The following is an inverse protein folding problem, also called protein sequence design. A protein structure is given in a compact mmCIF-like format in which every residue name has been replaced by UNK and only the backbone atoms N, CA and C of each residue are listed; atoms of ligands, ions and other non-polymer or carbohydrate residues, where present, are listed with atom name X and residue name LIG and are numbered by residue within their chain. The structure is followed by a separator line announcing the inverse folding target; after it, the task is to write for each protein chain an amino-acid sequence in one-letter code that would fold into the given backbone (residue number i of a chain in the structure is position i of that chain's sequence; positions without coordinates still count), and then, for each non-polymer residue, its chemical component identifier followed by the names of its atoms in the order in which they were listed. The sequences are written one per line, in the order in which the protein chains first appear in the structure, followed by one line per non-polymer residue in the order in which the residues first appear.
data_IF_643465366381
#
_entry.id   IF_643465366381
#
_cell.length_a   1.000
_cell.length_b   1.000
_cell.length_c   1.000
_cell.angle_alpha   90.00
_cell.angle_beta   90.00
_cell.angle_gamma   90.00
#
_symmetry.space_group_name_H-M   'P 1'
#
loop_
_entity.id
_entity.type
_entity.pdbx_description
1 polymer ?
#
# COMPACT_ATOMS: atom_id res chain seq x y z
N UNK A 1 -0.41 -23.91 25.49
CA UNK A 1 -0.19 -23.59 24.53
C UNK A 1 1.14 -23.33 23.90
N UNK A 2 1.87 -23.37 23.48
CA UNK A 2 3.03 -23.60 23.21
C UNK A 2 3.43 -21.91 22.62
N UNK A 3 4.63 -21.04 23.30
CA UNK A 3 5.00 -19.28 22.85
C UNK A 3 5.12 -20.10 21.54
N UNK A 4 4.77 -18.99 21.24
CA UNK A 4 5.03 -18.62 19.29
C UNK A 4 6.60 -18.35 18.70
N UNK A 5 7.18 -18.76 18.25
CA UNK A 5 8.70 -18.68 17.76
C UNK A 5 9.21 -17.40 18.03
N UNK A 6 8.07 -16.24 17.30
CA UNK A 6 8.07 -14.69 18.09
C UNK A 6 8.13 -14.33 19.36
N UNK A 7 7.61 -14.77 20.15
CA UNK A 7 7.81 -14.39 22.03
C UNK A 7 8.94 -14.48 22.49
N UNK A 8 9.58 -15.97 22.09
CA UNK A 8 10.79 -16.20 22.13
C UNK A 8 11.83 -15.30 21.64
N UNK A 9 11.84 -14.72 20.06
CA UNK A 9 12.56 -13.91 19.81
C UNK A 9 12.39 -12.51 20.34
N UNK A 10 11.44 -11.82 21.01
CA UNK A 10 10.96 -10.93 21.12
C UNK A 10 11.67 -11.06 22.68
N UNK A 11 11.92 -12.00 23.53
CA UNK A 11 12.13 -12.38 24.98
C UNK A 11 13.89 -11.92 24.67
N UNK A 12 14.23 -12.66 23.74
CA UNK A 12 15.81 -12.26 23.53
C UNK A 12 16.54 -11.83 22.80
N UNK A 13 15.64 -10.63 22.25
CA UNK A 13 16.03 -8.74 22.01
C UNK A 13 15.41 -8.21 23.36
N UNK A 14 15.07 -8.20 24.24
CA UNK A 14 14.65 -7.26 25.38
C UNK A 14 15.85 -8.12 26.12
N UNK A 15 16.23 -8.67 26.02
CA UNK A 15 17.28 -9.82 27.44
C UNK A 15 18.59 -8.85 26.84
N UNK A 16 18.96 -9.39 25.39
CA UNK A 16 20.33 -8.44 24.68
C UNK A 16 20.60 -6.85 24.30
N UNK A 17 19.37 -6.55 24.21
CA UNK A 17 18.82 -4.82 24.73
C UNK A 17 20.09 -4.40 23.49
N UNK A 18 20.50 -5.02 22.26
CA UNK A 18 20.98 -4.74 20.94
C UNK A 18 19.79 -4.06 19.77
N UNK A 19 20.13 -3.12 19.27
CA UNK A 19 19.65 -2.99 18.00
C UNK A 19 19.67 -3.50 16.46
N UNK A 20 21.23 -3.90 16.67
CA UNK A 20 20.94 -4.43 15.22
C UNK A 20 19.93 -5.84 15.40
N UNK A 21 20.19 -6.47 16.30
CA UNK A 21 19.09 -8.03 16.75
C UNK A 21 17.79 -7.13 16.66
N UNK A 22 17.21 -5.90 17.35
CA UNK A 22 15.82 -5.74 17.05
C UNK A 22 15.83 -5.31 15.08
N UNK A 23 16.53 -4.71 14.49
CA UNK A 23 16.29 -4.45 13.09
C UNK A 23 16.07 -5.92 12.66
N UNK A 24 17.36 -6.48 12.75
CA UNK A 24 16.89 -8.07 11.94
C UNK A 24 15.41 -8.57 11.90
N UNK A 25 15.04 -8.31 14.07
CA UNK A 25 13.52 -9.26 13.51
C UNK A 25 12.56 -8.23 13.40
N UNK A 26 12.56 -6.86 13.72
CA UNK A 26 11.55 -5.78 12.34
C UNK A 26 11.75 -6.39 11.24
N UNK A 27 13.02 -6.73 10.05
CA UNK A 27 12.75 -7.19 9.11
C UNK A 27 12.12 -8.46 8.73
N UNK A 28 12.49 -9.38 9.16
CA UNK A 28 11.90 -10.64 9.45
C UNK A 28 10.50 -11.01 9.78
N UNK A 29 10.24 -10.06 10.75
CA UNK A 29 8.66 -10.13 11.50
C UNK A 29 7.81 -9.13 9.70
N UNK A 30 8.67 -8.30 9.15
CA UNK A 30 7.90 -7.39 8.50
C UNK A 30 7.83 -8.35 6.90
N UNK A 31 8.67 -9.30 6.70
CA UNK A 31 8.51 -9.77 5.76
C UNK A 31 7.94 -11.20 5.55
N UNK A 32 7.21 -11.56 6.64
CA UNK A 32 6.66 -12.55 7.27
C UNK A 32 5.31 -12.14 7.25
N UNK A 33 4.97 -10.65 7.72
CA UNK A 33 3.95 -9.96 7.38
C UNK A 33 3.43 -9.99 9.04
N UNK A 34 4.05 -10.46 10.04
CA UNK A 34 3.54 -10.45 11.85
C UNK A 34 3.45 -8.97 12.23
N UNK A 35 2.37 -7.90 11.95
CA UNK A 35 2.27 -6.47 12.64
C UNK A 35 2.87 -6.61 13.96
N UNK A 36 2.24 -7.37 14.85
CA UNK A 36 2.55 -7.40 16.38
C UNK A 36 4.07 -7.08 16.44
N UNK A 37 5.12 -8.54 15.75
CA UNK A 37 6.15 -8.59 16.26
C UNK A 37 7.13 -7.01 15.70
N UNK A 38 6.54 -7.09 14.25
CA UNK A 38 7.24 -5.56 13.25
C UNK A 38 7.02 -4.61 13.98
N UNK A 39 5.76 -3.79 14.99
CA UNK A 39 5.54 -3.08 15.67
C UNK A 39 6.49 -2.53 16.40
N UNK A 40 6.16 -3.79 17.50
CA UNK A 40 7.33 -3.59 18.62
C UNK A 40 8.54 -3.62 18.61
N UNK A 41 9.39 -4.21 17.42
CA UNK A 41 10.29 -4.35 16.76
C UNK A 41 11.38 -2.84 16.56
N UNK A 42 10.42 -2.58 15.69
CA UNK A 42 10.77 -1.30 15.11
C UNK A 42 10.10 0.17 16.38
N UNK A 43 9.56 -0.08 17.14
CA UNK A 43 9.45 0.81 18.17
C UNK A 43 11.04 0.69 19.23
N UNK A 44 11.64 -0.70 19.25
CA UNK A 44 12.45 -0.35 20.43
C UNK A 44 13.76 -0.26 19.49
N UNK A 45 13.98 0.25 18.12
CA UNK A 45 14.84 0.73 17.48
C UNK A 45 14.29 2.41 17.23
N UNK A 46 13.30 2.61 17.85
CA UNK A 46 12.69 4.60 17.18
C UNK A 46 12.43 4.59 15.85
N UNK A 47 11.82 3.51 15.00
CA UNK A 47 11.87 4.04 13.76
C UNK A 47 10.30 3.94 13.93
N UNK A 48 9.65 5.27 14.24
CA UNK A 48 8.73 5.70 14.55
C UNK A 48 7.36 6.20 13.20
N UNK A 49 8.12 6.54 12.12
CA UNK A 49 7.46 6.48 10.53
C UNK A 49 6.88 5.34 10.98
N UNK A 50 7.75 4.17 11.20
CA UNK A 50 7.44 2.64 10.55
C UNK A 50 6.36 2.16 11.21
N UNK A 51 6.11 2.53 12.88
CA UNK A 51 5.33 1.95 13.59
C UNK A 51 3.92 3.19 13.38
N UNK A 52 3.58 4.45 13.39
CA UNK A 52 3.04 4.84 12.25
C UNK A 52 2.43 4.26 11.45
N UNK A 53 2.88 3.86 10.57
CA UNK A 53 2.44 3.20 8.88
C UNK A 53 2.19 2.18 9.21
N UNK A 54 2.28 0.90 10.65
CA UNK A 54 1.66 0.03 10.90
C UNK A 54 0.94 0.04 11.78
N UNK A 55 0.34 0.58 12.70
CA UNK A 55 -0.47 0.98 13.03
C UNK A 55 -1.70 1.56 12.19
N UNK A 56 -1.40 2.64 11.38
CA UNK A 56 -2.40 2.69 10.19
C UNK A 56 -2.68 1.34 9.55
N UNK A 57 -2.00 0.35 9.14
CA UNK A 57 -2.35 -0.90 8.39
C UNK A 57 -3.10 -1.80 9.28
N UNK A 58 -2.90 -1.63 10.68
CA UNK A 58 -3.45 -2.28 11.70
C UNK A 58 -5.53 -1.80 11.52
N UNK A 59 -5.40 -0.81 11.01
CA UNK A 59 -6.61 -0.30 11.46
C UNK A 59 -7.26 -0.47 10.17
N UNK A 60 -6.83 -0.99 8.77
CA UNK A 60 -7.25 -1.32 7.50
C UNK A 60 -8.21 -2.88 7.62
N UNK A 61 -9.42 -2.76 7.32
CA UNK A 61 -10.49 -3.80 7.79
C UNK A 61 -10.25 -5.12 7.24
N UNK A 62 -9.74 -5.03 5.71
CA UNK A 62 -9.17 -6.19 5.06
C UNK A 62 -8.42 -6.90 5.50
N UNK A 63 -8.16 -7.96 5.66
CA UNK A 63 -6.30 -8.96 6.40
C UNK A 63 -5.44 -8.99 5.18
N UNK A 64 -6.00 -9.45 3.76
CA UNK A 64 -5.78 -9.25 2.46
C UNK A 64 -4.76 -7.84 2.39
N UNK A 65 -5.19 -6.74 2.30
CA UNK A 65 -5.11 -5.39 2.43
C UNK A 65 -3.83 -5.31 3.02
N UNK A 66 -3.88 -5.38 4.43
CA UNK A 66 -2.66 -5.26 5.26
C UNK A 66 -1.54 -6.28 5.55
N UNK A 67 -1.90 -7.49 4.67
CA UNK A 67 -0.47 -8.30 3.89
C UNK A 67 -0.25 -7.68 2.66
N UNK A 68 -0.62 -7.05 2.17
CA UNK A 68 0.16 -6.02 0.68
C UNK A 68 0.12 -4.45 1.44
N UNK A 69 0.39 -4.30 2.13
CA UNK A 69 1.00 -3.10 2.85
C UNK A 69 1.99 -2.92 3.90
N UNK A 70 2.01 -4.35 4.30
CA UNK A 70 3.20 -4.93 5.14
C UNK A 70 4.44 -5.43 4.01
N UNK A 71 4.31 -5.97 3.01
CA UNK A 71 4.93 -5.89 1.81
C UNK A 71 4.97 -4.91 0.87
N UNK A 72 4.44 -3.79 1.25
CA UNK A 72 5.27 -2.49 0.68
C UNK A 72 5.77 -1.40 2.04
N UNK A 73 5.72 -2.34 3.05
CA UNK A 73 6.96 -1.61 4.50
C UNK A 73 8.04 -2.41 3.77
N UNK A 74 8.06 -3.68 3.96
CA UNK A 74 9.33 -4.31 3.18
C UNK A 74 9.66 -3.94 2.02
N UNK A 75 9.62 -3.27 0.77
CA UNK A 75 9.82 -3.09 -0.20
C UNK A 75 9.70 -3.72 -1.50
N UNK A 76 8.47 -5.05 -1.32
CA UNK A 76 8.26 -5.96 -2.10
C UNK A 76 7.07 -5.41 -3.07
N UNK A 77 6.80 -4.46 -3.57
CA UNK A 77 5.90 -3.85 -4.55
C UNK A 77 5.23 -4.70 -5.54
N UNK A 78 5.94 -5.47 -6.14
CA UNK A 78 5.53 -6.96 -6.90
C UNK A 78 4.49 -7.80 -6.05
N UNK A 79 5.27 -8.48 -4.73
CA UNK A 79 4.74 -9.31 -3.70
C UNK A 79 3.17 -8.44 -3.27
N UNK A 80 3.22 -6.89 -3.02
CA UNK A 80 1.88 -6.25 -2.70
C UNK A 80 0.72 -6.41 -3.37
N UNK A 81 1.39 -6.04 -5.11
CA UNK A 81 0.25 -6.31 -6.11
C UNK A 81 -0.32 -7.28 -6.48
N UNK A 82 0.63 -8.31 -6.22
CA UNK A 82 0.45 -9.41 -6.86
C UNK A 82 -0.99 -9.95 -5.68
N UNK A 83 -0.68 -9.94 -4.54
CA UNK A 83 -1.51 -10.33 -3.45
C UNK A 83 -2.91 -9.52 -3.60
N UNK A 84 -2.79 -8.00 -3.77
CA UNK A 84 -4.13 -7.57 -4.19
C UNK A 84 -4.66 -8.11 -5.58
N UNK A 85 -4.21 -8.40 -6.58
CA UNK A 85 -4.78 -8.63 -8.13
C UNK A 85 -5.28 -9.72 -7.57
N UNK A 86 -4.75 -11.13 -7.11
CA UNK A 86 -5.00 -12.48 -6.92
C UNK A 86 -6.51 -12.21 -5.90
N UNK A 87 -6.60 -11.25 -4.62
CA UNK A 87 -7.76 -11.08 -4.42
C UNK A 87 -8.67 -10.30 -5.11
N UNK A 88 -8.84 -9.85 -5.97
CA UNK A 88 -9.38 -9.06 -6.93
C UNK A 88 -9.17 -7.67 -6.32
N UNK A 89 -8.57 -6.95 -5.49
CA UNK A 89 -8.51 -5.86 -5.41
C UNK A 89 -7.78 -4.55 -5.93
N UNK A 90 -8.43 -4.82 -7.17
CA UNK A 90 -8.08 -3.77 -8.41
C UNK A 90 -7.77 -2.47 -7.76
N UNK A 91 -9.09 -1.87 -7.19
CA UNK A 91 -8.62 -0.75 -7.17
C UNK A 91 -7.44 -0.21 -5.85
N UNK A 92 -7.18 -1.38 -5.04
CA UNK A 92 -6.24 -0.92 -4.07
C UNK A 92 -4.86 -1.08 -5.18
N UNK A 93 -4.98 -2.11 -5.73
CA UNK A 93 -3.47 -1.81 -7.01
C UNK A 93 -3.24 -0.85 -7.34
N UNK A 94 -4.29 -0.58 -8.01
CA UNK A 94 -3.72 1.11 -8.70
C UNK A 94 -3.74 2.37 -7.83
N UNK A 95 -3.98 1.92 -6.85
CA UNK A 95 -3.70 3.92 -5.79
C UNK A 95 -2.27 2.98 -5.33
N UNK A 96 -1.94 2.31 -5.06
CA UNK A 96 -0.81 1.88 -4.46
C UNK A 96 0.46 1.98 -5.48
N UNK A 97 0.17 1.91 -6.72
CA UNK A 97 1.05 2.65 -8.21
C UNK A 97 0.83 3.84 -7.93
N UNK A 98 -0.63 4.74 -7.90
CA UNK A 98 -0.35 5.88 -7.84
C UNK A 98 0.44 7.13 -6.85
N UNK A 99 0.39 6.06 -5.36
CA UNK A 99 1.07 6.95 -4.54
C UNK A 99 2.67 6.16 -4.67
N UNK A 100 3.23 5.09 -5.71
CA UNK A 100 4.67 5.38 -5.72
C UNK A 100 4.83 5.80 -6.85
N UNK A 101 4.35 6.51 -7.46
CA UNK A 101 4.09 7.38 -8.92
C UNK A 101 4.31 6.29 -10.14
N UNK A 102 4.39 5.12 -9.86
CA UNK A 102 4.02 4.01 -11.27
C UNK A 102 2.96 4.24 -11.87
N UNK A 103 3.03 5.67 -12.32
CA UNK A 103 1.66 6.15 -13.18
C UNK A 103 1.37 5.04 -14.78
N UNK A 104 2.06 4.83 -15.14
CA UNK A 104 2.36 3.79 -16.33
C UNK A 104 1.74 2.10 -15.84
N UNK A 105 2.23 1.76 -14.73
CA UNK A 105 1.93 0.60 -14.13
C UNK A 105 -0.22 0.99 -13.84
N UNK A 106 -0.13 1.93 -12.79
CA UNK A 106 -1.69 2.22 -12.73
C UNK A 106 -2.46 2.22 -13.86
N UNK A 107 -2.20 3.19 -14.73
CA UNK A 107 -3.02 3.02 -16.21
C UNK A 107 -3.05 1.69 -16.87
N UNK A 108 -1.95 0.96 -16.57
CA UNK A 108 -1.95 -0.51 -17.46
C UNK A 108 -2.95 -1.12 -16.53
N UNK A 109 -2.92 -1.17 -15.38
CA UNK A 109 -3.84 -2.05 -14.67
C UNK A 109 -5.53 -1.68 -14.50
N UNK A 110 -5.54 0.15 -14.72
CA UNK A 110 -6.89 0.56 -15.00
C UNK A 110 -7.40 0.15 -16.49
N UNK A 111 -6.91 -0.04 -17.36
CA UNK A 111 -7.36 -0.05 -18.59
C UNK A 111 -7.19 -1.81 -18.35
N UNK A 112 -6.96 -2.51 -18.48
CA UNK A 112 -6.88 -3.81 -18.51
C UNK A 112 -8.25 -4.63 -17.90
N UNK A 113 -8.65 -3.65 -16.30
CA UNK A 113 -9.56 -4.74 -15.92
C UNK A 113 -10.52 -3.41 -16.19
N UNK A 114 -10.63 -2.07 -17.25
CA UNK A 114 -11.89 -1.56 -17.10
C UNK A 114 -12.41 -0.97 -16.01
N UNK A 115 -11.33 -0.03 -14.93
CA UNK A 115 -12.00 0.62 -14.13
C UNK A 115 -11.20 1.86 -13.61
N UNK A 116 -11.42 2.41 -13.10
CA UNK A 116 -10.53 3.91 -12.16
C UNK A 116 -9.90 4.78 -13.15
N UNK A 117 -10.13 4.34 -14.77
CA UNK A 117 -9.06 5.44 -15.71
C UNK A 117 -9.09 6.80 -15.60
N UNK A 118 -10.30 6.99 -15.35
CA UNK A 118 -10.62 8.44 -15.10
C UNK A 118 -9.97 9.19 -13.50
N UNK A 119 -9.83 8.30 -12.72
CA UNK A 119 -9.11 8.21 -11.73
C UNK A 119 -7.42 8.06 -11.85
N UNK A 120 -6.72 7.77 -12.41
CA UNK A 120 -5.71 7.98 -12.78
C UNK A 120 -5.35 9.06 -13.58
N UNK A 121 -5.88 9.18 -14.64
CA UNK A 121 -5.71 10.59 -15.28
C UNK A 121 -6.14 11.74 -14.19
N UNK A 122 -7.01 11.69 -13.64
CA UNK A 122 -6.88 12.80 -12.52
C UNK A 122 -5.68 12.74 -11.40
N UNK A 123 -5.26 12.15 -10.93
CA UNK A 123 -4.24 12.36 -10.61
C UNK A 123 -3.12 12.71 -10.96
N UNK A 124 -2.67 12.47 -12.28
CA UNK A 124 -1.51 12.51 -12.83
C UNK A 124 -1.64 13.61 -13.14
N UNK A 125 -2.93 14.13 -13.79
CA UNK A 125 -3.28 15.72 -13.77
C UNK A 125 -2.79 16.60 -13.04
N UNK A 126 -3.15 16.32 -11.82
CA UNK A 126 -3.17 17.31 -10.63
C UNK A 126 -1.34 17.13 -10.31
N UNK A 127 -0.89 15.95 -10.02
CA UNK A 127 0.69 15.77 -10.37
C UNK A 127 1.36 16.57 -11.10
N UNK A 128 1.14 16.41 -12.09
CA UNK A 128 2.21 17.40 -13.25
C UNK A 128 1.41 18.92 -12.57
N UNK A 129 0.26 19.30 -12.62
CA UNK A 129 -0.34 20.82 -12.53
C UNK A 129 0.28 21.67 -11.19
N UNK A 130 0.60 20.41 -10.10
CA UNK A 130 1.73 20.63 -8.80
C UNK A 130 2.86 21.35 -9.36
N UNK A 131 3.45 20.25 -10.81
CA UNK A 131 4.92 21.28 -10.98
C UNK A 131 4.58 22.65 -12.18
N UNK A 132 3.68 22.74 -12.53
CA UNK A 132 2.91 23.54 -13.74
C UNK A 132 4.26 22.85 -14.97
N UNK A 133 3.63 21.60 -15.29
CA UNK A 133 4.38 20.83 -16.26
C UNK A 133 2.54 20.48 -17.25
N UNK A 134 2.91 20.29 -18.69
CA UNK A 134 2.14 19.65 -19.92
C UNK A 134 2.42 17.85 -19.64
N UNK A 135 1.21 16.95 -20.07
CA UNK A 135 1.62 15.71 -19.91
C UNK A 135 2.38 15.31 -21.27
N UNK A 136 3.35 14.82 -20.82
CA UNK A 136 4.35 14.24 -21.85
C UNK A 136 3.95 12.68 -22.77
N UNK A 137 3.17 12.08 -21.66
CA UNK A 137 3.07 10.70 -21.92
C UNK A 137 2.21 10.27 -22.82
N UNK A 138 2.19 9.93 -24.39
CA UNK A 138 1.61 9.65 -25.23
C UNK A 138 0.20 8.59 -24.57
N UNK A 139 0.35 7.58 -23.84
CA UNK A 139 -0.95 6.76 -23.76
C UNK A 139 -2.11 8.21 -22.62
N UNK A 140 -1.47 8.67 -21.91
CA UNK A 140 -2.12 9.31 -21.19
C UNK A 140 -2.79 10.24 -21.86
N UNK A 141 -2.28 10.99 -22.89
CA UNK A 141 -2.60 12.34 -23.95
C UNK A 141 -3.63 11.49 -24.75
N UNK A 142 -3.53 10.21 -25.17
CA UNK A 142 -4.53 9.35 -25.77
C UNK A 142 -6.17 9.57 -24.49
N UNK A 143 -5.77 8.74 -23.46
CA UNK A 143 -6.96 8.83 -23.03
C UNK A 143 -7.30 10.02 -22.14
N UNK A 144 -6.72 11.05 -22.41
CA UNK A 144 -7.65 12.67 -21.91
C UNK A 144 -8.83 12.96 -22.35
N UNK A 145 -8.58 12.29 -24.12
CA UNK A 145 -9.90 12.60 -24.70
C UNK A 145 -10.75 12.15 -24.83
N UNK A 146 -10.70 10.87 -24.32
CA UNK A 146 -11.55 9.73 -24.43
C UNK A 146 -12.44 9.35 -23.04
N UNK A 147 -11.65 10.40 -22.38
CA UNK A 147 -12.32 9.46 -20.56
C UNK A 147 -12.53 11.47 -19.78
N UNK A 148 -13.75 11.30 -19.62
CA UNK A 148 -14.47 12.69 -19.04
C UNK A 148 -14.08 12.47 -17.75
N UNK A 149 -13.01 13.12 -17.70
CA UNK A 149 -12.65 13.02 -15.46
C UNK A 149 -13.54 14.64 -15.01
N UNK A 150 -13.53 13.93 -14.65
CA UNK A 150 -14.96 14.53 -13.15
C UNK A 150 -14.51 14.48 -11.65
N UNK A 151 -13.79 15.56 -11.20
CA UNK A 151 -13.35 15.34 -9.68
C UNK A 151 -14.48 14.82 -8.60
N UNK A 152 -16.03 15.21 -8.60
CA UNK A 152 -16.91 14.44 -7.82
C UNK A 152 -17.04 13.54 -8.22
N UNK A 153 -17.16 12.69 -9.22
CA UNK A 153 -17.38 11.77 -9.68
C UNK A 153 -16.35 10.32 -9.17
N UNK A 154 -15.28 10.88 -9.27
CA UNK A 154 -14.25 10.09 -8.83
C UNK A 154 -13.91 9.98 -7.24
N UNK A 155 -14.25 11.02 -6.60
CA UNK A 155 -14.18 11.08 -5.14
C UNK A 155 -15.10 10.22 -4.73
N UNK A 156 -16.50 10.06 -5.22
CA UNK A 156 -17.89 9.36 -4.92
C UNK A 156 -17.28 7.44 -4.95
N UNK A 157 -16.45 7.57 -6.26
CA UNK A 157 -16.14 6.24 -6.48
C UNK A 157 -14.98 5.87 -5.93
N UNK A 158 -14.30 6.69 -5.35
CA UNK A 158 -13.20 6.48 -4.58
C UNK A 158 -13.91 5.85 -3.23
N UNK A 159 -14.87 6.37 -2.41
CA UNK A 159 -15.47 6.51 -1.69
C UNK A 159 -16.29 5.27 -1.21
N UNK A 160 -17.07 4.97 -2.61
CA UNK A 160 -17.54 3.44 -2.60
C UNK A 160 -16.93 2.34 -2.91
N UNK A 161 -15.71 2.52 -3.36
CA UNK A 161 -14.41 1.28 -2.63
C UNK A 161 -14.10 1.18 -1.00
N UNK A 162 -13.90 2.08 -0.68
CA UNK A 162 -13.52 2.40 0.43
C UNK A 162 -14.69 1.75 1.19
N UNK A 163 -15.93 1.88 1.84
CA UNK A 163 -17.51 2.08 1.92
C UNK A 163 -17.32 -0.06 1.71
N UNK A 164 -17.08 -0.59 0.58
CA UNK A 164 -16.99 -1.79 0.15
C UNK A 164 -15.96 -2.56 0.90
N UNK A 165 -15.09 -2.38 1.13
CA UNK A 165 -13.89 -2.55 1.90
C UNK A 165 -14.79 -3.05 3.15
N UNK A 166 -14.81 -1.99 4.00
CA UNK A 166 -15.35 -1.91 5.16
C UNK A 166 -16.95 -2.54 5.61
N UNK A 167 -17.30 -3.05 4.69
CA UNK A 167 -18.58 -4.06 5.07
C UNK A 167 -18.00 -5.78 5.06
N UNK A 168 -16.58 -5.54 3.82
CA UNK A 168 -16.13 -6.81 3.42
C UNK A 168 -15.01 -7.57 4.08
N UNK A 169 -14.77 -6.57 5.30
CA UNK A 169 -13.40 -7.15 6.30
C UNK A 169 -14.08 -7.29 7.44
#
# INVERSE_FOLDING_TARGET
MAPSRWDDALRLCRLVKDSTLWACLAAMATHVKDLTTAEEAYAAISETDKVAYIQHIKEIPLHTAQLAEMALLGGNVQDAESTLLQNGLVFRSIIINLNLHNWNRALELAIKHKTHVDTVLFFRKKYLDTFDKPETNHKFLQFKDEVEVNAEKIAHKIDMEYQRELQNG
#
